data_IF_642730904996
#
_entry.id   IF_642730904996
#
_cell.length_a   1.000
_cell.length_b   1.000
_cell.length_c   1.000
_cell.angle_alpha   90.00
_cell.angle_beta   90.00
_cell.angle_gamma   90.00
#
_symmetry.space_group_name_H-M   'P 1'
#
loop_
_entity.id
_entity.type
_entity.pdbx_description
1 polymer ?
#
# COMPACT_ATOMS: atom_id res chain seq x y z
N UNK A 1 -14.83 -3.25 23.31
CA UNK A 1 -13.41 -2.85 23.20
C UNK A 1 -12.24 -3.21 22.96
N UNK A 2 -12.56 -4.37 21.10
CA UNK A 2 -12.14 -5.16 20.66
C UNK A 2 -12.85 -5.54 19.23
N UNK A 3 -12.58 -4.51 18.25
CA UNK A 3 -13.36 -5.22 17.10
C UNK A 3 -12.54 -3.91 16.14
N UNK A 4 -12.22 -4.40 15.05
CA UNK A 4 -11.58 -4.20 13.26
C UNK A 4 -9.68 -3.70 13.62
N UNK A 5 -9.12 -3.92 14.71
CA UNK A 5 -7.83 -4.64 14.31
C UNK A 5 -8.12 -6.10 13.62
N UNK A 6 -7.64 -6.44 12.23
CA UNK A 6 -7.23 -7.67 11.48
C UNK A 6 -8.55 -8.46 11.49
N UNK A 7 -8.94 -8.39 9.50
CA UNK A 7 -9.34 -9.63 9.43
C UNK A 7 -8.67 -10.16 8.41
N UNK A 8 -7.60 -9.25 7.78
CA UNK A 8 -6.79 -9.81 6.72
C UNK A 8 -5.61 -10.55 7.62
N UNK A 9 -4.80 -9.73 8.55
CA UNK A 9 -3.66 -9.79 8.95
C UNK A 9 -4.16 -10.93 10.17
N UNK A 10 -5.40 -10.96 11.22
CA UNK A 10 -5.89 -11.91 11.80
C UNK A 10 -5.85 -13.16 11.04
N UNK A 11 -6.62 -13.70 9.69
CA UNK A 11 -6.42 -14.94 9.17
C UNK A 11 -5.12 -15.05 8.91
N UNK A 12 -4.40 -14.50 8.79
CA UNK A 12 -2.46 -14.51 8.66
C UNK A 12 -2.12 -15.00 9.72
N UNK A 13 -2.53 -14.49 11.30
CA UNK A 13 -2.07 -14.62 12.18
C UNK A 13 -2.76 -15.93 13.05
N UNK A 14 -3.73 -16.28 12.67
CA UNK A 14 -4.91 -17.52 13.23
C UNK A 14 -4.21 -18.47 12.69
N UNK A 15 -3.87 -18.60 11.17
CA UNK A 15 -3.02 -19.50 11.04
C UNK A 15 -2.18 -19.69 11.04
N UNK A 16 -1.22 -18.84 11.72
CA UNK A 16 -0.11 -18.67 12.82
C UNK A 16 0.22 -19.53 13.88
N UNK A 17 -0.98 -18.99 14.42
CA UNK A 17 -0.89 -20.12 15.54
C UNK A 17 -1.48 -21.58 15.28
N UNK A 18 -2.12 -21.63 14.74
CA UNK A 18 -2.54 -23.23 14.70
C UNK A 18 -1.64 -23.96 14.08
N UNK A 19 -0.53 -23.38 13.11
CA UNK A 19 0.32 -24.37 12.71
C UNK A 19 1.72 -24.79 13.22
N UNK A 20 1.68 -23.54 14.44
CA UNK A 20 2.76 -23.83 15.06
C UNK A 20 2.28 -24.66 16.86
N UNK A 21 1.04 -24.88 16.86
CA UNK A 21 0.34 -25.92 17.56
C UNK A 21 0.92 -27.10 17.70
N UNK A 22 0.77 -27.55 16.33
CA UNK A 22 1.45 -28.91 15.77
C UNK A 22 2.98 -29.30 16.25
N UNK A 23 3.44 -29.22 17.87
CA UNK A 23 4.18 -30.11 18.28
C UNK A 23 4.29 -30.86 19.09
N UNK A 24 4.94 -32.06 19.52
CA UNK A 24 4.24 -33.23 19.93
C UNK A 24 4.73 -32.75 21.10
N UNK A 25 3.57 -33.52 22.16
CA UNK A 25 3.31 -33.78 23.48
C UNK A 25 4.16 -34.98 23.26
N UNK A 26 5.52 -34.44 24.51
CA UNK A 26 6.06 -35.95 24.91
C UNK A 26 5.47 -36.64 25.52
N UNK A 27 5.03 -37.87 25.41
CA UNK A 27 4.09 -39.06 25.80
C UNK A 27 4.81 -40.13 25.43
N UNK A 28 5.55 -40.86 26.34
CA UNK A 28 6.12 -42.26 26.35
C UNK A 28 4.81 -42.91 26.61
N UNK A 29 3.85 -43.33 25.18
CA UNK A 29 4.01 -45.02 25.38
C UNK A 29 3.32 -45.83 23.86
N UNK A 30 3.34 -46.82 23.57
CA UNK A 30 3.20 -47.41 23.08
C UNK A 30 1.82 -47.41 22.30
N UNK A 31 1.50 -47.28 21.12
CA UNK A 31 0.45 -47.50 20.20
C UNK A 31 0.62 -47.05 18.67
N UNK A 32 0.72 -47.82 17.42
CA UNK A 32 1.02 -47.20 16.40
C UNK A 32 0.31 -46.81 15.89
N UNK A 33 0.32 -45.84 15.30
CA UNK A 33 -0.85 -44.55 14.23
C UNK A 33 0.20 -43.84 13.25
N UNK A 34 0.16 -44.24 12.58
CA UNK A 34 1.21 -43.32 11.44
C UNK A 34 0.24 -41.91 10.77
N UNK A 35 1.19 -41.34 11.83
CA UNK A 35 0.83 -39.75 11.20
C UNK A 35 2.02 -39.45 10.66
N UNK A 36 1.64 -39.05 9.06
CA UNK A 36 2.52 -38.88 8.28
C UNK A 36 3.33 -37.56 8.89
N UNK A 37 4.50 -36.82 9.22
CA UNK A 37 4.82 -35.63 9.36
C UNK A 37 5.42 -35.38 8.25
N UNK A 38 4.13 -33.91 7.61
CA UNK A 38 4.56 -33.25 6.68
C UNK A 38 5.36 -32.65 6.37
N UNK A 39 6.38 -32.90 4.96
CA UNK A 39 7.31 -32.68 5.05
C UNK A 39 7.70 -30.72 4.93
N UNK A 40 8.45 -30.08 5.63
CA UNK A 40 8.28 -28.45 5.56
C UNK A 40 7.92 -27.91 4.38
N UNK A 41 8.50 -28.72 2.99
CA UNK A 41 8.21 -28.09 1.80
C UNK A 41 7.06 -28.10 0.93
N UNK A 42 6.03 -29.28 1.82
CA UNK A 42 4.75 -29.17 1.51
C UNK A 42 4.07 -28.07 2.20
N UNK A 43 4.59 -28.14 3.72
CA UNK A 43 3.46 -26.80 4.24
C UNK A 43 3.64 -25.61 3.50
N UNK A 44 4.79 -25.09 3.08
CA UNK A 44 5.38 -24.00 2.46
C UNK A 44 4.53 -23.94 0.56
N UNK A 45 4.28 -24.94 0.23
CA UNK A 45 3.28 -25.60 -1.02
C UNK A 45 1.88 -24.82 -1.18
N UNK A 46 1.15 -25.06 0.66
CA UNK A 46 -0.06 -25.38 0.99
C UNK A 46 -0.52 -24.01 1.32
N UNK A 47 0.98 -22.82 2.00
CA UNK A 47 0.38 -21.49 2.13
C UNK A 47 0.38 -20.55 0.50
N UNK A 48 1.61 -21.06 0.24
CA UNK A 48 1.57 -20.52 -1.33
C UNK A 48 0.10 -20.66 -2.09
N UNK A 49 0.12 -22.19 -2.27
CA UNK A 49 -1.76 -22.04 -2.97
C UNK A 49 -2.64 -21.55 -2.05
N UNK A 50 -3.20 -21.16 -1.00
CA UNK A 50 -3.79 -20.04 -0.32
C UNK A 50 -3.82 -18.89 -0.47
N UNK A 51 -2.10 -18.71 -0.66
CA UNK A 51 -2.52 -16.89 -1.12
C UNK A 51 -2.68 -16.40 -2.16
N UNK A 52 -2.35 -17.54 -3.15
CA UNK A 52 -2.70 -17.50 -4.71
C UNK A 52 -4.64 -17.52 -4.96
N UNK A 53 -5.04 -18.29 -3.91
CA UNK A 53 -6.66 -17.33 -3.90
C UNK A 53 -7.23 -16.86 -3.64
N UNK A 54 -6.77 -15.75 -2.92
CA UNK A 54 -7.42 -14.45 -2.45
C UNK A 54 -6.99 -13.47 -3.57
N UNK A 55 -8.21 -13.14 -4.47
CA UNK A 55 -8.17 -12.07 -5.35
C UNK A 55 -7.44 -11.00 -4.87
N UNK A 56 -7.29 -10.44 -3.76
CA UNK A 56 -6.39 -9.40 -3.37
C UNK A 56 -4.78 -9.65 -3.42
N UNK A 57 -4.40 -10.63 -3.62
CA UNK A 57 -3.35 -10.66 -4.11
C UNK A 57 -2.64 -11.25 -5.55
N UNK A 58 -3.70 -10.88 -6.06
CA UNK A 58 -3.65 -11.58 -7.81
C UNK A 58 -2.47 -10.67 -8.08
N UNK A 59 -2.16 -8.96 -7.96
CA UNK A 59 -1.16 -8.35 -8.49
C UNK A 59 0.43 -8.82 -7.98
N UNK A 60 0.72 -9.81 -6.82
CA UNK A 60 1.74 -10.12 -6.76
C UNK A 60 2.40 -11.29 -7.92
N UNK A 61 4.05 -10.82 -8.09
CA UNK A 61 4.45 -11.81 -8.53
C UNK A 61 4.47 -13.27 -7.92
N UNK A 62 4.86 -14.00 -8.46
CA UNK A 62 5.21 -15.50 -7.66
C UNK A 62 6.37 -15.38 -7.16
N UNK A 63 7.43 -14.66 -7.40
CA UNK A 63 8.70 -13.96 -6.55
C UNK A 63 8.53 -13.83 -5.71
N UNK A 64 7.46 -12.47 -5.52
CA UNK A 64 7.11 -11.65 -4.17
C UNK A 64 6.46 -12.27 -3.23
N UNK A 65 5.55 -13.23 -3.69
CA UNK A 65 5.16 -14.18 -2.76
C UNK A 65 6.03 -15.28 -2.15
N UNK A 66 6.76 -15.62 -2.90
CA UNK A 66 7.81 -16.44 -2.35
C UNK A 66 8.79 -15.87 -1.13
N UNK A 67 9.32 -14.75 -1.74
CA UNK A 67 10.50 -14.21 -0.81
C UNK A 67 9.53 -13.54 0.07
N UNK A 68 7.76 -12.87 0.15
CA UNK A 68 7.30 -12.68 1.50
C UNK A 68 7.32 -13.84 2.26
N UNK A 69 6.97 -15.70 1.76
CA UNK A 69 6.96 -16.82 2.79
C UNK A 69 8.09 -16.77 3.58
N UNK A 70 9.57 -16.95 2.57
CA UNK A 70 11.11 -17.22 2.81
C UNK A 70 11.44 -15.89 4.23
N UNK A 71 11.16 -14.60 3.77
CA UNK A 71 11.53 -13.85 4.88
C UNK A 71 10.65 -13.84 6.30
N UNK A 72 9.46 -14.48 6.12
CA UNK A 72 8.40 -14.29 7.56
C UNK A 72 8.29 -15.54 8.29
N UNK A 73 9.44 -16.82 7.41
CA UNK A 73 8.94 -18.19 7.87
C UNK A 73 10.50 -18.67 8.60
N UNK A 74 11.39 -18.30 8.04
CA UNK A 74 12.56 -18.96 8.39
C UNK A 74 13.35 -18.22 9.20
N UNK A 75 12.96 -17.28 10.14
CA UNK A 75 13.93 -16.14 11.19
C UNK A 75 13.91 -16.99 12.31
N UNK A 76 13.15 -17.87 12.48
CA UNK A 76 13.18 -18.60 13.84
C UNK A 76 14.35 -20.01 13.95
N UNK A 77 15.50 -20.06 12.85
CA UNK A 77 16.25 -21.22 12.66
C UNK A 77 18.31 -20.55 12.44
N UNK A 78 18.19 -19.26 13.01
CA UNK A 78 19.33 -18.86 13.76
C UNK A 78 20.58 -19.00 12.74
N UNK A 79 20.35 -19.03 11.87
CA UNK A 79 21.29 -19.19 10.68
C UNK A 79 21.60 -18.95 9.58
N UNK A 80 22.04 -17.11 9.29
CA UNK A 80 22.06 -16.29 7.75
C UNK A 80 22.80 -17.38 6.37
N UNK A 81 23.36 -18.06 6.60
CA UNK A 81 24.51 -19.06 5.45
C UNK A 81 23.78 -19.57 4.49
N UNK A 82 22.41 -20.11 4.25
CA UNK A 82 21.87 -20.59 3.51
C UNK A 82 20.64 -19.93 2.15
N UNK A 83 21.38 -19.17 1.55
CA UNK A 83 20.25 -18.24 0.65
C UNK A 83 21.45 -18.59 -0.83
N UNK A 84 22.08 -19.27 -0.84
CA UNK A 84 22.70 -19.45 -2.54
C UNK A 84 22.13 -20.91 -3.25
N UNK A 85 21.44 -22.13 -2.36
CA UNK A 85 21.29 -23.14 -3.10
C UNK A 85 20.01 -23.89 -3.24
N UNK A 86 18.93 -23.04 -3.61
CA UNK A 86 17.54 -23.84 -3.37
C UNK A 86 17.36 -23.23 -5.10
N UNK A 87 17.53 -23.40 -6.15
CA UNK A 87 16.73 -22.95 -7.53
C UNK A 87 16.86 -24.82 -8.59
N UNK A 88 16.74 -25.26 -8.19
CA UNK A 88 16.98 -26.79 -8.80
C UNK A 88 16.24 -27.66 -8.76
N UNK A 89 14.75 -28.23 -8.47
CA UNK A 89 14.06 -28.87 -8.04
C UNK A 89 12.64 -28.61 -7.81
N UNK A 90 11.37 -27.28 -8.70
CA UNK A 90 10.63 -27.26 -9.24
C UNK A 90 10.38 -27.55 -10.64
N UNK A 91 9.24 -28.42 -10.97
CA UNK A 91 9.20 -28.33 -12.86
C UNK A 91 8.84 -27.80 -13.40
N UNK A 92 9.70 -27.97 -14.36
CA UNK A 92 9.84 -26.98 -15.33
C UNK A 92 8.62 -26.74 -16.26
N UNK A 93 7.41 -26.27 -16.03
CA UNK A 93 6.12 -25.77 -17.19
C UNK A 93 6.26 -24.24 -16.85
N UNK A 94 7.05 -23.43 -17.01
CA UNK A 94 6.86 -22.54 -17.15
C UNK A 94 6.08 -21.63 -18.95
N UNK A 95 4.95 -21.14 -18.59
CA UNK A 95 3.74 -20.79 -19.84
C UNK A 95 4.68 -19.03 -20.23
N UNK A 96 4.54 -18.94 -21.54
CA UNK A 96 5.36 -18.17 -22.43
C UNK A 96 4.33 -16.77 -22.01
N UNK A 97 4.62 -15.78 -21.95
CA UNK A 97 3.62 -14.56 -22.61
C UNK A 97 4.61 -13.42 -22.99
N UNK A 98 4.70 -13.47 -23.90
CA UNK A 98 6.10 -12.30 -24.48
C UNK A 98 4.44 -11.20 -24.47
N UNK A 99 5.14 -9.59 -24.01
CA UNK A 99 4.32 -8.77 -24.34
C UNK A 99 5.29 -8.05 -25.33
N UNK A 100 4.55 -7.87 -26.52
CA UNK A 100 5.55 -6.69 -27.44
C UNK A 100 5.11 -5.65 -27.62
N UNK A 101 6.11 -4.50 -27.40
CA UNK A 101 6.01 -3.24 -27.77
C UNK A 101 7.62 -2.87 -28.10
N UNK A 102 8.09 -2.98 -29.32
CA UNK A 102 9.10 -1.52 -30.00
C UNK A 102 8.49 -1.83 -31.07
N UNK A 103 8.00 -0.73 -31.80
CA UNK A 103 8.06 -0.18 -33.01
C UNK A 103 9.77 0.20 -33.26
N UNK A 104 10.39 0.23 -33.98
CA UNK A 104 11.40 0.71 -34.83
C UNK A 104 11.61 0.09 -36.45
N UNK A 105 11.13 1.27 -37.30
CA UNK A 105 11.49 0.91 -38.90
C UNK A 105 12.83 1.12 -38.93
N UNK A 106 13.80 0.15 -39.40
CA UNK A 106 15.02 0.54 -40.17
C UNK A 106 14.80 -0.04 -41.34
N UNK A 107 14.58 -0.18 -42.50
CA UNK A 107 14.69 -0.96 -44.16
C UNK A 107 16.13 -1.30 -44.49
N UNK A 108 16.41 -2.52 -44.80
CA UNK A 108 18.29 -2.88 -45.04
C UNK A 108 18.16 -2.18 -46.47
N UNK A 109 19.76 -1.69 -46.65
CA UNK A 109 20.19 -1.46 -47.86
C UNK A 109 21.08 -2.78 -48.17
N UNK A 110 21.17 -3.38 -49.29
CA UNK A 110 22.05 -4.63 -48.86
C UNK A 110 23.66 -4.36 -49.76
N UNK A 111 24.16 -5.00 -49.15
CA UNK A 111 25.97 -4.93 -49.39
C UNK A 111 26.54 -6.01 -49.13
N UNK A 112 27.94 -6.64 -49.69
CA UNK A 112 27.91 -8.01 -49.22
C UNK A 112 29.16 -8.11 -47.97
N UNK A 113 28.81 -9.37 -47.82
CA UNK A 113 29.56 -10.11 -46.27
C UNK A 113 30.78 -9.59 -46.49
N UNK A 114 31.58 -9.41 -45.01
CA UNK A 114 32.89 -9.23 -44.77
C UNK A 114 32.64 -10.02 -43.65
N UNK A 115 33.62 -11.28 -43.35
CA UNK A 115 33.26 -11.44 -41.72
C UNK A 115 33.73 -11.48 -40.96
N UNK A 116 33.07 -10.76 -39.60
CA UNK A 116 33.66 -10.16 -37.99
C UNK A 116 32.48 -10.45 -37.32
N UNK A 117 32.31 -11.89 -36.58
CA UNK A 117 31.02 -11.40 -35.42
C UNK A 117 31.49 -10.32 -34.16
N UNK A 118 30.65 -9.57 -34.56
CA UNK A 118 30.74 -8.13 -33.75
C UNK A 118 29.28 -8.82 -32.75
N UNK A 119 30.29 -9.29 -31.66
CA UNK A 119 29.67 -10.07 -30.43
C UNK A 119 28.52 -8.31 -29.85
N UNK A 120 27.42 -8.39 -29.94
CA UNK A 120 26.56 -7.65 -29.64
C UNK A 120 26.65 -7.36 -28.38
N UNK A 121 27.35 -7.03 -27.23
CA UNK A 121 26.67 -7.54 -25.37
C UNK A 121 25.53 -6.68 -25.40
N UNK A 122 24.93 -7.24 -25.54
CA UNK A 122 23.30 -5.95 -25.23
C UNK A 122 23.13 -6.42 -23.77
N UNK A 123 23.64 -4.95 -23.41
CA UNK A 123 23.47 -4.41 -21.68
C UNK A 123 22.09 -4.35 -21.62
N UNK A 124 21.10 -5.76 -21.03
CA UNK A 124 20.22 -5.45 -20.41
C UNK A 124 20.25 -4.63 -19.56
N UNK A 125 19.57 -3.67 -19.36
CA UNK A 125 19.24 -2.39 -18.16
C UNK A 125 17.94 -3.03 -17.69
N UNK A 126 17.95 -4.10 -17.07
CA UNK A 126 17.02 -3.98 -16.59
C UNK A 126 16.51 -3.03 -15.70
N UNK A 127 16.25 -2.10 -15.44
CA UNK A 127 15.72 -0.99 -14.38
C UNK A 127 14.48 -2.27 -13.93
N UNK A 128 14.59 -2.90 -12.63
CA UNK A 128 13.90 -2.93 -11.96
C UNK A 128 13.35 -1.83 -10.85
N UNK A 129 12.40 -1.34 -11.67
CA UNK A 129 11.61 -0.71 -10.54
C UNK A 129 10.93 -1.43 -8.86
N UNK A 130 11.78 -0.91 -8.20
CA UNK A 130 11.93 -1.57 -7.23
C UNK A 130 10.26 -1.44 -6.28
N UNK A 131 9.53 -2.41 -6.55
CA UNK A 131 8.33 -2.09 -6.00
C UNK A 131 8.59 -1.83 -4.56
N UNK A 132 8.74 -0.64 -4.10
CA UNK A 132 9.18 -0.56 -3.24
C UNK A 132 7.81 -0.07 -2.14
N UNK A 133 7.95 -1.11 -1.20
CA UNK A 133 6.67 -0.69 -0.26
C UNK A 133 6.12 0.15 -0.05
N UNK A 134 4.41 -0.10 -0.08
CA UNK A 134 3.61 0.87 -0.03
C UNK A 134 2.64 -0.05 1.12
N UNK A 135 3.17 -0.97 2.11
CA UNK A 135 2.22 -1.81 3.06
C UNK A 135 2.37 -0.79 4.20
N UNK A 136 0.66 -0.26 3.89
CA UNK A 136 0.18 0.95 5.01
C UNK A 136 0.29 -0.32 6.91
N UNK A 137 0.63 0.30 7.48
CA UNK A 137 1.10 -0.28 8.80
C UNK A 137 -0.13 -0.11 10.05
N UNK A 138 -0.20 1.36 9.65
CA UNK A 138 -1.69 1.91 10.28
C UNK A 138 -2.23 3.13 9.50
N UNK A 139 -3.09 3.42 9.67
CA UNK A 139 -3.90 4.63 8.81
C UNK A 139 -5.37 4.87 9.91
N UNK A 140 -5.49 5.97 10.06
CA UNK A 140 -6.18 6.88 11.16
C UNK A 140 -6.63 8.16 10.75
N UNK A 141 -8.30 8.24 10.85
CA UNK A 141 -8.62 9.21 10.09
C UNK A 141 -8.88 10.61 11.66
N UNK A 142 -8.65 11.79 11.58
CA UNK A 142 -8.39 13.05 12.28
C UNK A 142 -8.98 13.73 11.79
N UNK A 143 -9.24 14.76 13.13
CA UNK A 143 -10.05 15.77 12.83
C UNK A 143 -9.42 17.06 13.55
N UNK A 144 -9.68 18.17 13.56
CA UNK A 144 -9.78 19.42 14.75
C UNK A 144 -8.13 19.58 14.76
N UNK A 145 -7.42 19.47 13.25
CA UNK A 145 -5.93 19.61 13.01
C UNK A 145 -5.37 21.15 11.83
N UNK A 146 -4.76 22.07 12.10
CA UNK A 146 -3.76 22.34 11.09
C UNK A 146 -2.54 21.97 11.08
N UNK A 147 -2.04 22.28 10.24
CA UNK A 147 0.25 21.74 10.10
C UNK A 147 0.42 22.89 11.20
N UNK A 148 1.43 21.91 11.74
CA UNK A 148 2.50 21.88 12.63
C UNK A 148 1.04 21.29 14.26
N UNK A 149 -0.10 21.76 14.03
CA UNK A 149 -0.93 21.49 15.59
C UNK A 149 -1.09 19.72 15.86
N UNK A 150 -1.89 19.76 17.21
CA UNK A 150 -1.99 18.58 17.94
C UNK A 150 -3.36 17.87 16.36
N UNK A 151 -4.17 16.96 16.98
CA UNK A 151 -5.46 16.23 16.01
C UNK A 151 -5.98 15.21 16.43
N UNK A 152 -7.38 15.43 16.63
CA UNK A 152 -8.39 14.16 17.36
C UNK A 152 -8.36 13.14 16.34
N UNK A 153 -8.32 11.64 16.88
CA UNK A 153 -8.65 10.64 15.97
C UNK A 153 -10.37 10.99 15.87
N UNK A 154 -10.57 10.32 14.55
CA UNK A 154 -12.65 10.16 14.10
C UNK A 154 -12.24 8.80 14.85
N UNK A 155 -13.70 8.77 14.66
CA UNK A 155 -14.28 6.84 15.16
C UNK A 155 -15.17 7.36 13.62
N UNK A 156 -15.57 6.06 13.01
CA UNK A 156 -16.56 5.76 12.42
C UNK A 156 -18.09 5.73 13.05
N UNK A 157 -18.91 6.08 12.13
CA UNK A 157 -20.10 6.58 12.57
C UNK A 157 -21.05 7.54 11.54
N UNK A 158 -22.37 7.83 12.29
CA UNK A 158 -23.23 8.75 11.21
C UNK A 158 -23.31 10.22 11.99
N UNK A 159 -22.62 10.57 13.11
CA UNK A 159 -22.60 11.72 13.45
C UNK A 159 -21.47 13.04 12.85
N UNK A 160 -21.41 14.13 13.38
CA UNK A 160 -20.71 14.97 13.11
C UNK A 160 -19.45 14.76 13.22
N UNK A 161 -18.00 15.01 13.09
CA UNK A 161 -16.88 14.81 12.94
C UNK A 161 -16.63 12.77 12.94
N UNK A 162 -17.18 12.24 12.13
CA UNK A 162 -16.71 11.06 12.12
C UNK A 162 -17.21 10.78 10.66
N UNK A 163 -16.81 9.13 10.10
CA UNK A 163 -16.59 9.06 8.90
C UNK A 163 -17.68 7.88 9.16
N UNK A 164 -18.70 7.55 7.74
CA UNK A 164 -19.30 6.36 7.46
C UNK A 164 -18.98 5.52 7.62
N UNK A 165 -19.02 4.31 8.01
CA UNK A 165 -18.17 2.66 8.51
C UNK A 165 -17.71 2.71 6.69
N UNK A 166 -18.37 2.50 5.47
CA UNK A 166 -18.49 2.50 4.49
C UNK A 166 -17.32 3.17 3.64
N UNK A 167 -17.21 4.38 4.01
CA UNK A 167 -16.16 5.25 3.74
C UNK A 167 -14.71 5.39 4.55
N UNK A 168 -14.43 4.59 5.12
CA UNK A 168 -13.19 5.04 5.72
C UNK A 168 -12.06 5.54 5.68
N UNK A 169 -10.89 5.75 6.09
CA UNK A 169 -9.49 5.58 5.33
C UNK A 169 -9.34 5.12 4.35
N UNK A 170 -9.16 4.03 4.64
CA UNK A 170 -8.37 2.79 3.98
C UNK A 170 -9.08 3.11 2.13
N UNK A 171 -10.56 3.51 2.19
CA UNK A 171 -11.04 3.70 0.80
C UNK A 171 -9.81 4.75 -0.11
N UNK A 172 -9.48 5.97 0.86
CA UNK A 172 -7.98 6.54 -0.40
C UNK A 172 -7.35 5.79 -0.89
N UNK A 173 -6.79 4.78 -0.41
CA UNK A 173 -5.98 3.59 -0.87
C UNK A 173 -5.83 2.57 -1.64
N UNK A 174 -7.56 2.49 -1.76
CA UNK A 174 -7.51 1.00 -2.22
C UNK A 174 -7.94 0.76 -3.78
N UNK A 175 -7.80 1.65 -4.30
CA UNK A 175 -7.12 1.43 -5.61
C UNK A 175 -8.22 1.68 -6.41
N UNK A 176 -9.47 2.08 -6.05
CA UNK A 176 -10.70 2.06 -6.55
C UNK A 176 -11.48 3.34 -6.70
N UNK A 177 -11.62 4.21 -7.92
CA UNK A 177 -12.45 5.49 -7.93
C UNK A 177 -14.07 5.16 -7.49
N UNK A 178 -14.46 3.66 -7.44
CA UNK A 178 -15.83 3.68 -7.13
C UNK A 178 -16.47 3.60 -5.50
N UNK A 179 -15.08 3.90 -4.79
CA UNK A 179 -15.19 3.57 -3.78
C UNK A 179 -14.46 5.29 -3.08
N UNK A 180 -14.94 5.48 -1.78
CA UNK A 180 -13.99 6.86 -1.32
C UNK A 180 -13.94 6.93 0.41
N UNK A 181 -13.40 7.71 0.85
CA UNK A 181 -12.86 8.32 2.14
C UNK A 181 -14.26 9.59 1.97
N UNK A 182 -14.89 9.66 3.10
CA UNK A 182 -15.69 10.68 3.41
C UNK A 182 -15.91 10.82 4.97
N UNK A 183 -15.48 12.34 5.43
CA UNK A 183 -15.29 12.84 6.83
C UNK A 183 -16.44 13.67 6.38
N UNK A 184 -17.24 13.87 7.59
CA UNK A 184 -18.64 14.72 8.41
C UNK A 184 -17.93 15.72 8.91
N UNK A 185 -18.61 17.03 8.46
CA UNK A 185 -17.96 18.08 9.49
C UNK A 185 -19.26 18.49 10.04
N UNK A 186 -19.42 20.14 10.50
CA UNK A 186 -20.80 20.66 10.66
C UNK A 186 -21.27 21.27 10.45
N UNK A 187 -22.72 21.11 9.66
CA UNK A 187 -23.61 21.82 8.99
C UNK A 187 -23.31 21.69 7.59
N UNK A 188 -24.09 22.33 7.02
CA UNK A 188 -24.02 22.29 5.38
C UNK A 188 -23.47 23.53 5.17
N UNK A 189 -21.47 23.71 4.96
CA UNK A 189 -21.18 24.79 4.42
C UNK A 189 -19.47 24.96 4.07
N UNK A 190 -18.91 26.05 3.64
CA UNK A 190 -17.54 25.67 3.36
C UNK A 190 -16.42 25.15 4.25
N UNK A 191 -16.75 25.42 5.55
CA UNK A 191 -16.05 25.10 6.71
C UNK A 191 -15.92 23.40 6.90
N UNK A 192 -17.07 22.98 6.29
CA UNK A 192 -17.64 21.28 6.88
C UNK A 192 -16.76 20.15 6.15
N UNK A 193 -15.80 19.90 7.52
CA UNK A 193 -14.66 18.78 6.65
C UNK A 193 -13.23 19.34 6.70
N UNK A 194 -13.22 20.85 6.77
CA UNK A 194 -12.12 21.75 6.56
C UNK A 194 -11.64 21.39 8.32
N UNK A 195 -9.71 21.05 8.07
CA UNK A 195 -9.06 20.55 9.07
C UNK A 195 -9.06 19.40 9.60
N UNK A 196 -9.43 18.31 8.38
CA UNK A 196 -9.55 16.97 8.74
C UNK A 196 -8.83 16.24 7.56
N UNK A 197 -8.78 14.73 8.04
CA UNK A 197 -8.36 13.93 6.95
C UNK A 197 -7.44 12.99 7.77
N UNK A 198 -6.50 12.48 7.65
CA UNK A 198 -6.02 11.02 7.95
C UNK A 198 -4.33 11.41 8.50
N UNK A 199 -3.85 10.64 9.27
CA UNK A 199 -2.28 9.83 8.84
C UNK A 199 -2.30 8.36 8.44
N UNK A 200 -1.23 8.52 8.09
CA UNK A 200 -0.83 6.99 7.56
C UNK A 200 0.83 6.82 7.97
N UNK A 201 1.00 5.79 8.26
CA UNK A 201 2.34 4.79 8.36
C UNK A 201 2.50 3.78 7.46
N UNK A 202 3.53 4.13 6.87
CA UNK A 202 4.48 2.47 6.18
C UNK A 202 5.11 1.63 7.12
N UNK A 203 4.69 0.26 6.59
CA UNK A 203 5.42 -0.48 7.16
C UNK A 203 7.13 -0.87 6.64
N UNK A 204 7.66 0.03 5.57
CA UNK A 204 8.71 -0.09 5.09
C UNK A 204 10.02 1.36 6.08
N UNK A 205 10.88 1.38 5.77
CA UNK A 205 11.84 2.52 5.49
C UNK A 205 11.17 4.01 5.07
N UNK A 206 11.49 4.57 5.75
CA UNK A 206 11.14 6.33 5.22
C UNK A 206 11.60 6.16 3.54
N UNK A 207 10.60 6.86 3.08
CA UNK A 207 10.97 7.26 1.72
C UNK A 207 10.52 8.47 1.26
N UNK A 208 10.98 8.94 -0.20
CA UNK A 208 10.19 10.59 -0.13
C UNK A 208 9.30 10.24 -1.46
N UNK A 209 8.62 11.13 -1.04
CA UNK A 209 7.67 11.49 -2.48
C UNK A 209 7.56 12.91 -2.79
N UNK A 210 7.81 12.51 -3.97
CA UNK A 210 8.04 13.94 -4.83
C UNK A 210 6.58 14.34 -5.29
N UNK A 211 5.74 13.46 -5.67
CA UNK A 211 4.10 13.89 -5.92
C UNK A 211 2.79 13.20 -5.42
N UNK A 212 2.23 13.89 -5.32
CA UNK A 212 0.60 13.58 -4.81
C UNK A 212 -0.07 13.86 -5.76
N UNK A 213 -1.33 12.80 -6.15
CA UNK A 213 -2.69 13.19 -7.03
C UNK A 213 -3.62 12.30 -6.13
N UNK A 214 -4.89 13.25 -6.17
CA UNK A 214 -6.10 12.60 -5.70
C UNK A 214 -7.08 12.63 -6.96
N UNK A 215 -8.06 11.57 -6.36
CA UNK A 215 -9.36 11.63 -7.43
C UNK A 215 -10.62 11.82 -7.13
N UNK A 216 -11.27 12.67 -7.57
CA UNK A 216 -12.72 13.02 -7.26
C UNK A 216 -13.44 12.18 -6.93
N UNK A 217 -14.77 12.20 -6.03
CA UNK A 217 -15.50 10.86 -5.83
C UNK A 217 -16.95 10.93 -6.51
N UNK A 218 -17.68 9.73 -6.21
CA UNK A 218 -19.23 9.76 -7.02
C UNK A 218 -19.86 10.50 -6.72
N UNK A 219 -20.30 11.51 -5.52
CA UNK A 219 -21.13 11.66 -4.40
C UNK A 219 -21.62 13.17 -4.77
N UNK A 220 -20.79 14.27 -4.41
CA UNK A 220 -20.86 15.62 -4.98
C UNK A 220 -19.65 16.08 -4.85
N UNK A 221 -19.53 17.13 -5.75
CA UNK A 221 -18.22 17.82 -6.57
C UNK A 221 -17.84 18.89 -5.69
N UNK A 222 -19.13 19.26 -4.49
CA UNK A 222 -19.05 20.47 -3.14
C UNK A 222 -18.07 19.60 -2.29
N UNK A 223 -17.25 18.59 -2.46
CA UNK A 223 -17.16 17.66 -1.08
C UNK A 223 -15.41 17.57 -1.50
N UNK A 224 -15.07 17.99 -2.77
CA UNK A 224 -13.81 17.74 -3.31
C UNK A 224 -13.28 18.41 -2.68
N UNK A 225 -12.23 17.64 -1.64
CA UNK A 225 -10.54 18.56 -1.04
C UNK A 225 -9.99 19.87 -2.24
N UNK A 226 -10.36 20.68 -2.55
CA UNK A 226 -9.15 21.97 -3.16
C UNK A 226 -7.60 21.99 -2.93
N UNK A 227 -7.66 22.16 -1.92
CA UNK A 227 -6.56 22.42 -1.04
C UNK A 227 -5.90 21.46 -0.20
N UNK A 228 -4.97 20.97 0.31
CA UNK A 228 -4.43 20.13 1.33
C UNK A 228 -3.41 20.78 1.97
N UNK A 229 -2.54 20.40 3.22
CA UNK A 229 -1.28 20.15 3.99
C UNK A 229 -1.06 19.28 3.64
N UNK A 230 0.67 18.07 3.41
CA UNK A 230 1.04 17.45 3.73
C UNK A 230 2.74 17.51 4.69
N UNK A 231 2.42 16.47 5.77
CA UNK A 231 3.27 16.44 6.95
C UNK A 231 3.93 15.17 6.44
N UNK A 232 4.94 15.36 7.19
CA UNK A 232 6.07 14.09 7.64
C UNK A 232 6.57 13.76 8.72
N UNK A 233 6.55 12.58 9.43
CA UNK A 233 7.09 12.41 10.40
C UNK A 233 8.26 10.67 10.52
N UNK A 234 8.82 10.93 11.55
CA UNK A 234 9.64 9.68 11.70
C UNK A 234 8.74 8.64 12.95
N UNK A 235 8.11 9.36 13.56
CA UNK A 235 7.12 8.99 14.85
C UNK A 235 6.28 7.85 13.92
N UNK A 236 5.77 6.68 14.51
CA UNK A 236 4.96 5.51 14.34
C UNK A 236 4.06 5.03 15.14
N UNK A 237 3.92 5.45 16.64
CA UNK A 237 3.00 5.47 17.93
C UNK A 237 1.70 6.55 17.34
N UNK A 238 0.41 5.34 18.24
CA UNK A 238 -0.17 6.53 17.71
C UNK A 238 -0.42 7.59 18.97
N UNK A 239 0.45 7.94 20.14
CA UNK A 239 0.46 8.61 21.00
C UNK A 239 1.33 9.83 20.47
N UNK A 240 1.95 9.48 19.37
CA UNK A 240 3.33 10.76 19.44
C UNK A 240 2.47 10.92 17.76
N UNK A 241 1.99 10.69 16.97
CA UNK A 241 1.30 10.69 15.95
C UNK A 241 0.14 11.64 15.88
N UNK A 242 -0.47 11.71 17.30
CA UNK A 242 -1.69 12.46 17.64
C UNK A 242 -1.09 14.18 17.86
N UNK A 243 0.46 14.43 18.23
CA UNK A 243 0.96 15.41 18.73
C UNK A 243 1.17 16.14 17.39
N UNK A 244 1.25 17.53 17.25
CA UNK A 244 1.69 18.63 16.57
C UNK A 244 3.22 19.19 16.15
N UNK A 245 3.87 18.80 17.13
CA UNK A 245 5.65 18.76 17.17
C UNK A 245 5.75 17.70 16.37
N UNK A 246 5.32 16.62 16.34
CA UNK A 246 5.76 15.96 15.51
C UNK A 246 5.91 15.54 14.01
N UNK A 247 4.91 16.49 13.31
CA UNK A 247 4.92 16.87 12.17
C UNK A 247 5.74 17.93 11.36
N UNK A 248 6.44 17.98 10.13
CA UNK A 248 7.02 18.79 9.89
C UNK A 248 6.30 18.77 7.86
N UNK A 249 5.58 20.19 7.96
CA UNK A 249 4.86 20.25 6.43
C UNK A 249 5.99 20.38 5.46
N UNK A 250 5.79 19.24 4.68
CA UNK A 250 6.37 19.29 3.28
C UNK A 250 5.45 19.51 2.10
N UNK A 251 4.23 20.05 2.13
CA UNK A 251 3.51 20.79 1.27
C UNK A 251 2.19 21.63 1.83
N UNK A 252 1.91 23.06 1.06
CA UNK A 252 0.72 23.01 1.48
C UNK A 252 0.13 24.18 0.23
N UNK A 253 -0.98 23.36 -0.53
CA UNK A 253 -1.25 23.87 -1.96
C UNK A 253 -2.73 22.75 -2.87
N UNK A 254 -2.60 23.08 -3.47
CA UNK A 254 -3.60 22.41 -4.07
C UNK A 254 -3.54 20.83 -4.33
N UNK A 255 -4.87 20.23 -4.50
CA UNK A 255 -4.87 18.67 -5.01
C UNK A 255 -5.01 18.37 -6.37
N UNK A 256 -5.31 19.57 -7.24
CA UNK A 256 -5.45 19.33 -8.48
C UNK A 256 -6.44 18.87 -8.92
N UNK A 257 -7.71 18.52 -7.71
CA UNK A 257 -8.83 18.61 -8.19
C UNK A 257 -10.20 19.86 -8.48
N UNK A 258 -9.21 20.69 -8.66
CA UNK A 258 -9.85 22.13 -9.01
C UNK A 258 -10.66 22.33 -10.41
N UNK A 259 -9.57 21.79 -10.72
CA UNK A 259 -10.25 21.98 -12.97
C UNK A 259 -10.78 20.74 -13.23
N UNK A 260 -10.92 19.62 -12.35
CA UNK A 260 -11.67 18.19 -12.84
C UNK A 260 -13.50 18.58 -12.93
N UNK A 261 -13.85 18.38 -13.65
CA UNK A 261 -15.23 18.50 -14.31
C UNK A 261 -16.08 17.17 -14.05
N UNK A 262 -15.42 15.74 -14.10
CA UNK A 262 -16.14 14.85 -14.15
C UNK A 262 -15.75 14.17 -12.62
N UNK A 263 -16.36 13.23 -11.91
CA UNK A 263 -16.66 12.47 -11.11
C UNK A 263 -15.46 10.89 -11.05
N UNK A 264 -14.87 10.43 -10.08
CA UNK A 264 -14.28 9.09 -10.16
C UNK A 264 -13.44 8.97 -11.15
N UNK A 265 -12.98 10.60 -10.50
CA UNK A 265 -11.63 10.95 -11.94
C UNK A 265 -10.38 11.68 -11.27
N UNK A 266 -9.10 11.28 -11.40
CA UNK A 266 -7.94 11.82 -10.81
C UNK A 266 -7.56 13.15 -11.15
N UNK A 267 -7.39 14.67 -10.62
CA UNK A 267 -6.81 15.24 -10.98
C UNK A 267 -5.46 15.73 -11.28
N UNK A 268 -5.19 17.08 -11.42
CA UNK A 268 -3.71 17.18 -11.98
C UNK A 268 -2.92 16.51 -10.87
N UNK A 269 -1.90 15.54 -11.63
CA UNK A 269 -0.57 15.81 -10.39
C UNK A 269 -0.10 16.92 -10.13
N UNK A 270 0.34 17.24 -8.85
CA UNK A 270 0.87 18.38 -7.58
C UNK A 270 2.37 17.46 -7.46
N UNK A 271 3.37 18.17 -8.30
CA UNK A 271 4.87 17.84 -7.21
C UNK A 271 5.27 18.39 -6.37
N UNK A 272 5.76 17.80 -5.64
CA UNK A 272 6.06 18.51 -4.25
C UNK A 272 7.33 18.80 -4.06
N UNK A 273 7.98 19.51 -3.70
CA UNK A 273 9.79 20.21 -3.39
C UNK A 273 10.07 19.46 -2.08
N UNK A 274 9.83 18.43 -1.86
CA UNK A 274 10.53 17.95 -0.73
C UNK A 274 11.82 16.87 -0.83
N UNK A 275 12.73 17.19 0.17
CA UNK A 275 14.28 16.73 0.12
C UNK A 275 14.43 15.78 1.39
N UNK A 276 13.15 15.23 2.58
CA UNK A 276 13.38 14.48 3.38
C UNK A 276 12.46 13.09 3.44
N UNK A 277 12.73 12.22 4.38
CA UNK A 277 11.95 11.05 4.09
C UNK A 277 11.61 11.05 5.07
N UNK A 278 10.45 10.15 5.23
CA UNK A 278 9.48 10.12 6.61
C UNK A 278 8.80 8.56 6.91
N UNK A 279 8.30 8.07 7.65
CA UNK A 279 8.03 6.68 7.79
C UNK A 279 6.04 6.81 8.06
N UNK A 280 5.97 8.34 8.71
CA UNK A 280 4.58 8.60 8.27
C UNK A 280 4.11 10.06 7.68
N UNK A 281 3.06 9.80 7.22
CA UNK A 281 2.52 11.39 6.53
C UNK A 281 1.17 11.20 7.14
N UNK A 282 0.82 12.87 7.54
CA UNK A 282 -0.68 13.24 7.82
C UNK A 282 -1.00 14.15 6.39
N UNK A 283 -1.86 14.20 6.14
CA UNK A 283 -3.17 14.96 4.93
C UNK A 283 -3.91 15.87 5.38
N UNK A 284 -4.12 17.05 5.64
CA UNK A 284 -5.30 17.51 6.45
C UNK A 284 -5.96 18.47 5.12
N UNK A 285 -6.60 18.76 4.88
CA UNK A 285 -7.94 18.95 4.11
C UNK A 285 -7.90 20.81 4.75
N UNK A 286 -7.91 21.71 4.52
CA UNK A 286 -7.51 23.10 4.30
C UNK A 286 -8.48 23.83 3.44
N UNK A 287 -8.97 23.38 2.43
CA UNK A 287 -10.07 23.75 1.68
C UNK A 287 -10.79 22.81 0.90
N UNK A 288 -12.26 23.46 0.18
CA UNK A 288 -13.07 22.12 -0.45
C UNK A 288 -13.62 23.04 -1.09
N UNK A 289 -14.20 22.56 -2.62
CA UNK A 289 -14.54 23.33 -3.20
C UNK A 289 -16.26 23.76 -3.13
N UNK A 290 -16.80 23.41 -2.83
CA UNK A 290 -18.20 23.76 -2.58
C UNK A 290 -19.02 24.21 -0.67
N UNK A 291 -20.34 24.15 -0.96
CA UNK A 291 -20.91 24.15 0.23
C UNK A 291 -21.88 22.59 0.43
N UNK A 292 -20.94 22.09 1.50
CA UNK A 292 -21.60 20.60 1.68
C UNK A 292 -21.29 20.19 3.17
N UNK A 293 -22.07 19.01 3.57
CA UNK A 293 -21.51 18.83 5.31
C UNK A 293 -20.28 17.80 4.93
N UNK A 294 -19.49 17.90 4.15
CA UNK A 294 -18.39 16.68 4.20
C UNK A 294 -17.52 17.00 3.34
N UNK A 295 -16.41 16.43 3.40
CA UNK A 295 -15.12 16.22 2.25
C UNK A 295 -15.08 14.91 1.97
N UNK A 296 -15.38 14.64 0.89
CA UNK A 296 -14.98 12.97 0.27
C UNK A 296 -13.67 12.98 -1.05
N UNK A 297 -13.26 12.15 -1.01
CA UNK A 297 -12.34 11.57 -2.76
C UNK A 297 -11.89 9.81 -2.20
N UNK A 298 -12.00 9.76 -3.71
CA UNK A 298 -12.00 8.43 -4.39
C UNK A 298 -10.50 8.03 -3.78
N UNK A 299 -9.53 8.55 -4.17
CA UNK A 299 -8.70 8.16 -4.11
C UNK A 299 -7.47 9.02 -3.68
N UNK A 300 -6.11 8.47 -2.89
CA UNK A 300 -4.73 9.63 -3.42
C UNK A 300 -3.68 8.65 -3.20
N UNK A 301 -2.59 9.35 -4.52
CA UNK A 301 -1.60 8.52 -5.07
C UNK A 301 -0.53 9.37 -4.64
N UNK A 302 0.38 8.79 -3.73
CA UNK A 302 1.60 9.27 -3.49
C UNK A 302 2.73 8.73 -4.81
N UNK A 303 3.57 9.54 -5.37
CA UNK A 303 4.66 8.97 -6.15
C UNK A 303 6.01 9.28 -5.73
N UNK A 304 7.22 8.56 -6.20
CA UNK A 304 8.47 8.84 -5.62
C UNK A 304 9.39 9.33 -6.70
#
# INVERSE_FOLDING_TARGET
MLSMLNCSLLAVFVLFVLVIEAKPVHESSSASNDKQAIKPNQQLYEIYKFMRADPRLADFSNKELIVFIHQNLLDDTGDASRTEQVTDDLPTTLVTTTDSNINDTISPTNGPSDGTTADTSTTIVTTTTSTICMLISNLVAIYDATAGSDSTPALSGSGIYTYPLANGPSKAFDKLLNTSYRFRGFGTNLQSGINSGFYVTYACDSFIFTAVRFASADASRNRDPIAVTIEGSDETTQEKLGKGDSWHLLYSGSTGLYAVNSSMTYGNLQKLFVNASYKSYRVLVTEKRGSDSSVEYSEIKFFK
#
